data_IF_037740556118
#
_entry.id   IF_037740556118
#
_cell.length_a   1.000
_cell.length_b   1.000
_cell.length_c   1.000
_cell.angle_alpha   90.00
_cell.angle_beta   90.00
_cell.angle_gamma   90.00
#
_symmetry.space_group_name_H-M   'P 1'
#
loop_
_entity.id
_entity.type
_entity.pdbx_description
1 polymer ?
#
# COMPACT_ATOMS: atom_id res chain seq x y z
N UNK A 1 43.75 -17.10 -52.19
CA UNK A 1 42.14 -17.17 -52.48
C UNK A 1 41.00 -17.13 -51.34
N UNK A 2 41.51 -16.50 -49.85
CA UNK A 2 41.27 -16.44 -49.04
C UNK A 2 40.96 -14.82 -48.53
N UNK A 3 40.99 -13.85 -49.60
CA UNK A 3 41.04 -12.40 -49.15
C UNK A 3 39.56 -11.86 -49.71
N UNK A 4 39.05 -12.67 -50.57
CA UNK A 4 37.98 -12.28 -50.94
C UNK A 4 36.28 -12.32 -50.99
N UNK A 5 36.37 -13.57 -49.74
CA UNK A 5 35.15 -13.94 -48.97
C UNK A 5 34.97 -12.96 -47.93
N UNK A 6 36.08 -12.69 -47.07
CA UNK A 6 35.94 -11.27 -46.19
C UNK A 6 34.99 -10.17 -45.89
N UNK A 7 35.85 -9.85 -47.50
CA UNK A 7 35.00 -8.41 -48.31
C UNK A 7 33.52 -8.90 -48.50
N UNK A 8 33.26 -10.07 -48.88
CA UNK A 8 31.81 -10.01 -49.64
C UNK A 8 30.66 -10.44 -47.95
N UNK A 9 31.17 -10.99 -47.14
CA UNK A 9 30.54 -11.24 -46.02
C UNK A 9 30.64 -10.08 -45.77
N UNK A 10 31.16 -8.78 -45.25
CA UNK A 10 30.96 -7.39 -44.60
C UNK A 10 30.65 -6.21 -45.22
N UNK A 11 30.37 -6.76 -46.80
CA UNK A 11 29.52 -5.49 -47.40
C UNK A 11 28.13 -6.29 -47.87
N UNK A 12 27.56 -7.19 -47.24
CA UNK A 12 26.15 -7.84 -46.87
C UNK A 12 26.11 -7.80 -45.75
N UNK A 13 26.77 -7.59 -44.80
CA UNK A 13 26.02 -7.05 -43.13
C UNK A 13 25.73 -5.60 -43.26
N UNK A 14 26.44 -4.76 -44.33
CA UNK A 14 26.91 -3.40 -43.73
C UNK A 14 25.15 -3.05 -44.80
N UNK A 15 25.11 -3.79 -45.75
CA UNK A 15 23.80 -3.51 -46.71
C UNK A 15 22.17 -3.91 -45.68
N UNK A 16 22.54 -4.90 -44.99
CA UNK A 16 21.58 -5.85 -44.34
C UNK A 16 20.81 -4.61 -43.49
N UNK A 17 22.12 -4.00 -42.31
CA UNK A 17 22.28 -2.88 -41.03
C UNK A 17 20.97 -1.82 -41.97
N UNK A 18 21.42 -1.26 -42.98
CA UNK A 18 21.05 0.02 -43.64
C UNK A 18 19.29 -0.46 -44.06
N UNK A 19 19.31 -1.60 -44.63
CA UNK A 19 17.82 -2.26 -45.22
C UNK A 19 17.06 -2.03 -43.93
N UNK A 20 17.43 -2.44 -42.33
CA UNK A 20 16.95 -2.34 -41.31
C UNK A 20 16.61 -1.15 -40.49
N UNK A 21 17.22 0.05 -41.05
CA UNK A 21 17.38 0.91 -40.61
C UNK A 21 16.59 2.36 -41.16
N UNK A 22 16.89 1.52 -42.61
CA UNK A 22 15.42 2.92 -43.87
C UNK A 22 14.27 1.49 -43.58
N UNK A 23 13.96 0.65 -42.74
CA UNK A 23 12.86 0.36 -42.61
C UNK A 23 12.24 0.42 -41.15
N UNK A 24 13.26 0.60 -40.30
CA UNK A 24 12.71 1.31 -39.18
C UNK A 24 12.42 2.76 -39.22
N UNK A 25 12.58 3.49 -39.93
CA UNK A 25 12.45 5.24 -40.54
C UNK A 25 11.15 4.85 -41.29
N UNK A 26 10.82 3.82 -42.23
CA UNK A 26 10.05 3.68 -42.46
C UNK A 26 8.02 3.61 -41.51
N UNK A 27 8.59 2.67 -40.92
CA UNK A 27 7.68 2.31 -39.78
C UNK A 27 7.44 3.44 -39.10
N UNK A 28 8.89 4.19 -38.28
CA UNK A 28 8.62 5.79 -37.33
C UNK A 28 7.64 6.50 -38.22
N UNK A 29 7.83 6.96 -39.49
CA UNK A 29 7.36 7.89 -39.96
C UNK A 29 5.46 7.33 -40.84
N UNK A 30 5.53 6.19 -40.56
CA UNK A 30 4.18 5.52 -41.19
C UNK A 30 3.56 5.74 -39.83
N UNK A 31 4.50 5.33 -38.42
CA UNK A 31 3.31 6.09 -37.36
C UNK A 31 2.95 7.08 -37.02
N UNK A 32 3.53 8.08 -37.29
CA UNK A 32 3.68 9.53 -36.72
C UNK A 32 2.54 10.09 -37.85
N UNK A 33 2.81 9.66 -39.12
CA UNK A 33 1.19 9.54 -40.29
C UNK A 33 0.38 9.02 -39.90
N UNK A 34 -0.05 8.42 -39.34
CA UNK A 34 -1.44 7.80 -38.75
C UNK A 34 -1.83 8.47 -37.33
N UNK A 35 -0.70 9.13 -36.67
CA UNK A 35 -1.55 9.80 -35.78
C UNK A 35 -1.74 11.53 -35.72
N UNK A 36 -2.02 11.91 -37.36
CA UNK A 36 -2.40 12.92 -37.27
C UNK A 36 -3.70 13.32 -38.74
N UNK A 37 -3.99 12.14 -38.21
CA UNK A 37 -5.44 11.98 -39.27
C UNK A 37 -7.08 11.20 -38.64
N UNK A 38 -6.36 11.31 -37.44
CA UNK A 38 -8.32 10.94 -37.10
C UNK A 38 -9.44 12.74 -36.25
N UNK A 39 -9.29 13.05 -36.88
CA UNK A 39 -10.93 13.69 -37.05
C UNK A 39 -11.38 14.16 -36.12
N UNK A 40 -11.27 15.39 -35.44
CA UNK A 40 -11.78 16.00 -34.46
C UNK A 40 -13.36 15.41 -34.33
N UNK A 41 -13.77 14.67 -33.62
CA UNK A 41 -14.82 14.73 -32.82
C UNK A 41 -14.84 15.36 -31.88
N UNK A 42 -15.37 16.40 -31.70
CA UNK A 42 -15.33 17.67 -29.92
C UNK A 42 -16.51 16.24 -29.18
N UNK A 43 -15.33 15.30 -28.45
CA UNK A 43 -15.45 14.71 -27.76
C UNK A 43 -16.55 15.35 -26.68
N UNK A 44 -17.87 15.19 -26.38
CA UNK A 44 -18.34 15.44 -25.14
C UNK A 44 -17.68 15.47 -24.30
N UNK A 45 -17.26 16.20 -23.08
CA UNK A 45 -16.59 16.12 -22.41
C UNK A 45 -18.03 15.58 -20.89
N UNK A 46 -18.78 14.75 -21.07
CA UNK A 46 -19.92 14.13 -20.25
C UNK A 46 -19.24 13.15 -19.61
N UNK A 47 -19.52 13.37 -18.11
CA UNK A 47 -19.43 12.81 -16.78
C UNK A 47 -18.98 11.71 -16.86
N UNK A 48 -18.31 10.24 -16.63
CA UNK A 48 -18.41 8.99 -17.12
C UNK A 48 -19.79 8.43 -15.67
N UNK A 49 -20.64 8.59 -15.50
CA UNK A 49 -21.70 8.71 -14.27
C UNK A 49 -22.42 7.88 -14.29
N UNK A 50 -22.47 6.61 -15.44
CA UNK A 50 -22.69 5.25 -15.47
C UNK A 50 -23.06 4.69 -14.46
N UNK A 51 -23.52 4.06 -13.97
CA UNK A 51 -23.70 3.04 -12.52
C UNK A 51 -23.03 3.41 -11.59
N UNK A 52 -22.91 5.03 -11.28
CA UNK A 52 -22.30 5.76 -10.16
C UNK A 52 -22.43 5.23 -8.81
N UNK A 53 -23.50 4.56 -8.17
CA UNK A 53 -24.40 4.03 -7.39
C UNK A 53 -23.49 2.53 -7.40
N UNK A 54 -23.42 1.68 -7.94
CA UNK A 54 -22.77 0.83 -8.40
C UNK A 54 -21.42 0.73 -8.07
N UNK A 55 -20.95 1.42 -8.91
CA UNK A 55 -19.22 1.90 -8.32
C UNK A 55 -19.11 1.90 -7.02
N UNK A 56 -19.69 3.02 -6.37
CA UNK A 56 -19.49 3.39 -5.04
C UNK A 56 -19.82 1.90 -4.24
N UNK A 57 -20.94 0.98 -4.54
CA UNK A 57 -21.00 0.31 -3.89
C UNK A 57 -20.06 -0.82 -3.34
N UNK A 58 -19.49 -1.03 -4.97
CA UNK A 58 -18.50 -1.99 -5.13
C UNK A 58 -17.10 -1.30 -4.85
N UNK A 59 -16.69 -0.32 -4.41
CA UNK A 59 -15.82 -0.17 -4.10
C UNK A 59 -15.79 -0.48 -2.31
N UNK A 60 -17.15 0.02 -1.93
CA UNK A 60 -17.33 -0.22 -0.30
C UNK A 60 -17.01 -1.66 0.07
N UNK A 61 -17.82 -2.51 -1.08
CA UNK A 61 -17.77 -4.25 -0.81
C UNK A 61 -16.50 -4.60 -0.64
N UNK A 62 -15.50 -4.15 -1.62
CA UNK A 62 -14.24 -4.66 -2.35
C UNK A 62 -13.67 -4.10 -0.95
N UNK A 63 -13.19 -2.78 -0.63
CA UNK A 63 -12.80 -1.78 0.83
C UNK A 63 -12.96 -2.94 1.48
N UNK A 64 -14.01 -3.10 2.64
CA UNK A 64 -14.68 -3.98 3.46
C UNK A 64 -14.09 -5.47 3.34
N UNK A 65 -14.00 -5.83 2.34
CA UNK A 65 -14.24 -7.45 2.20
C UNK A 65 -12.43 -7.59 2.54
N UNK A 66 -11.49 -6.47 1.73
CA UNK A 66 -10.14 -6.57 2.25
C UNK A 66 -9.72 -6.42 3.40
N UNK A 67 -10.47 -5.41 4.27
CA UNK A 67 -10.58 -5.29 5.56
C UNK A 67 -10.52 -6.09 6.45
N UNK A 68 -11.92 -6.85 6.05
CA UNK A 68 -12.12 -8.20 6.83
C UNK A 68 -11.12 -9.53 7.10
N UNK A 69 -10.71 -9.90 5.57
CA UNK A 69 -9.79 -10.59 5.43
C UNK A 69 -8.68 -10.50 6.44
N UNK A 70 -7.66 -9.04 6.25
CA UNK A 70 -6.80 -9.23 7.21
C UNK A 70 -7.14 -8.98 8.70
N UNK A 71 -8.08 -8.43 8.85
CA UNK A 71 -8.63 -8.04 10.29
C UNK A 71 -8.39 -9.05 11.08
N UNK A 72 -8.48 -10.45 11.21
CA UNK A 72 -7.65 -11.43 12.08
C UNK A 72 -6.79 -10.98 12.86
N UNK A 73 -5.87 -11.21 11.59
CA UNK A 73 -3.93 -11.40 11.59
C UNK A 73 -3.73 -9.64 12.42
N UNK A 74 -4.37 -9.12 11.95
CA UNK A 74 -3.72 -7.48 12.31
C UNK A 74 -4.44 -7.17 14.03
N UNK A 75 -5.30 -7.45 13.89
CA UNK A 75 -5.74 -7.42 14.97
C UNK A 75 -5.47 -8.51 16.66
N UNK A 76 -5.08 -9.79 16.13
CA UNK A 76 -4.32 -10.66 16.91
C UNK A 76 -2.49 -9.74 17.20
N UNK A 77 -2.02 -9.42 16.60
CA UNK A 77 -0.54 -8.63 16.62
C UNK A 77 -1.01 -7.73 17.62
N UNK A 78 -1.98 -6.37 17.25
CA UNK A 78 -1.80 -5.16 17.65
C UNK A 78 -2.19 -5.96 19.39
N UNK A 79 -3.27 -6.78 19.66
CA UNK A 79 -3.75 -6.64 20.99
C UNK A 79 -2.65 -7.76 21.53
N UNK A 80 -1.70 -8.46 21.15
CA UNK A 80 -0.57 -8.84 21.64
C UNK A 80 0.41 -8.22 22.20
N UNK A 81 0.50 -7.21 20.98
CA UNK A 81 1.74 -6.23 21.73
C UNK A 81 1.16 -5.31 22.08
N UNK A 82 0.34 -4.80 22.66
CA UNK A 82 -0.54 -4.00 23.85
C UNK A 82 -0.65 -4.67 25.21
N UNK A 83 -1.15 -5.93 25.16
CA UNK A 83 -0.81 -7.32 26.18
C UNK A 83 0.45 -6.97 27.07
N UNK A 84 1.28 -7.22 26.02
CA UNK A 84 2.73 -7.33 26.63
C UNK A 84 3.02 -6.18 27.17
N UNK A 85 3.14 -4.78 26.23
CA UNK A 85 3.45 -3.83 26.69
C UNK A 85 2.76 -3.31 28.17
N UNK A 86 1.30 -3.13 28.45
CA UNK A 86 0.98 -2.62 29.18
C UNK A 86 1.57 -4.13 30.49
N UNK A 87 2.18 -4.77 30.37
CA UNK A 87 2.18 -6.00 31.44
C UNK A 87 0.92 -6.85 31.80
N UNK A 88 0.14 -6.93 30.60
CA UNK A 88 -0.96 -7.92 31.58
C UNK A 88 -1.15 -9.17 30.73
N UNK A 89 0.23 -9.54 29.81
CA UNK A 89 -0.15 -10.85 29.09
C UNK A 89 1.70 -11.06 28.38
N UNK A 90 2.25 -12.07 28.49
CA UNK A 90 3.13 -12.35 27.36
C UNK A 90 2.87 -12.39 25.87
N UNK A 91 3.38 -12.20 24.94
CA UNK A 91 2.64 -11.38 23.66
C UNK A 91 2.69 -12.73 22.81
N UNK A 92 3.22 -14.07 23.64
CA UNK A 92 3.01 -15.90 22.81
C UNK A 92 1.82 -16.05 23.25
N UNK A 93 1.55 -15.79 24.61
CA UNK A 93 0.46 -16.49 25.24
C UNK A 93 -0.45 -16.16 24.58
N UNK A 94 -0.27 -14.35 24.56
CA UNK A 94 -2.03 -12.94 23.97
C UNK A 94 -2.40 -14.00 22.50
N UNK A 95 -1.01 -14.57 21.76
CA UNK A 95 -1.59 -15.04 20.21
C UNK A 95 -2.19 -15.97 20.38
N UNK A 96 -1.41 -17.00 21.50
CA UNK A 96 -2.12 -18.83 21.28
C UNK A 96 -3.91 -18.63 21.22
N UNK A 97 -4.13 -17.78 22.91
CA UNK A 97 -5.05 -17.13 23.37
C UNK A 97 -6.49 -16.85 22.15
N UNK A 98 -5.60 -15.97 21.34
CA UNK A 98 -6.53 -15.17 19.99
C UNK A 98 -6.64 -15.84 18.81
N UNK A 99 -5.71 -16.43 19.08
CA UNK A 99 -6.34 -17.91 17.93
C UNK A 99 -6.93 -19.25 18.36
N UNK A 100 -7.18 -20.03 19.24
CA UNK A 100 -7.30 -20.35 20.13
C UNK A 100 -9.11 -19.73 20.06
N UNK A 101 -9.27 -18.80 20.56
CA UNK A 101 -11.12 -18.14 20.36
C UNK A 101 -11.39 -17.72 18.79
N UNK A 102 -10.52 -17.38 17.82
CA UNK A 102 -10.53 -17.78 16.53
C UNK A 102 -11.29 -18.75 15.95
N UNK A 103 -10.51 -19.95 16.35
CA UNK A 103 -10.90 -21.46 15.82
C UNK A 103 -11.78 -22.32 16.79
N UNK A 104 -11.98 -21.65 17.82
CA UNK A 104 -13.02 -22.41 19.26
C UNK A 104 -14.55 -21.84 18.75
N UNK A 105 -14.18 -20.01 18.83
CA UNK A 105 -15.52 -19.37 18.70
C UNK A 105 -15.26 -18.24 18.00
N UNK A 106 -15.20 -18.88 16.28
CA UNK A 106 -15.36 -17.66 15.25
C UNK A 106 -16.16 -15.99 15.65
N UNK A 107 -17.39 -16.75 15.65
CA UNK A 107 -18.80 -15.80 16.11
C UNK A 107 -18.00 -14.79 17.16
N UNK A 108 -17.59 -15.09 17.90
CA UNK A 108 -17.10 -14.57 19.34
C UNK A 108 -16.11 -12.94 18.91
N UNK A 109 -15.14 -13.67 18.18
CA UNK A 109 -13.95 -13.38 17.93
C UNK A 109 -14.38 -11.81 16.75
N UNK A 110 -15.25 -12.38 15.47
CA UNK A 110 -15.76 -11.77 14.57
C UNK A 110 -16.77 -10.17 14.78
N UNK A 111 -17.30 -11.00 16.20
CA UNK A 111 -17.91 -9.68 17.03
C UNK A 111 -17.53 -8.37 17.57
N UNK A 112 -16.19 -8.93 17.74
CA UNK A 112 -15.41 -8.64 19.22
C UNK A 112 -15.07 -6.78 18.34
N UNK A 113 -15.09 -5.81 19.57
CA UNK A 113 -14.30 -4.54 19.14
C UNK A 113 -13.15 -4.13 18.48
N UNK A 114 -12.07 -5.15 19.01
CA UNK A 114 -10.70 -5.58 18.25
C UNK A 114 -10.99 -5.52 16.79
N UNK A 115 -11.33 -6.58 16.24
CA UNK A 115 -12.07 -6.81 15.32
C UNK A 115 -12.45 -5.88 14.14
N UNK A 116 -13.39 -5.19 14.98
CA UNK A 116 -14.17 -4.08 14.41
C UNK A 116 -13.54 -3.06 13.97
N UNK A 117 -12.69 -2.56 15.07
CA UNK A 117 -11.95 -1.48 15.11
C UNK A 117 -10.58 -1.48 13.53
N UNK A 118 -10.19 -2.83 13.95
CA UNK A 118 -9.17 -3.17 12.58
C UNK A 118 -9.79 -3.00 11.23
N UNK A 119 -11.06 -3.49 10.97
CA UNK A 119 -11.92 -3.92 9.95
C UNK A 119 -12.19 -2.17 9.36
N UNK A 120 -12.61 -0.98 10.19
CA UNK A 120 -12.80 0.02 10.26
C UNK A 120 -11.49 1.12 10.10
N UNK A 121 -10.37 0.50 10.29
CA UNK A 121 -8.87 1.32 9.47
C UNK A 121 -8.48 1.03 8.37
N UNK A 122 -8.86 -0.33 8.01
CA UNK A 122 -7.75 -0.89 6.68
C UNK A 122 -9.26 -0.39 5.85
N UNK A 123 -10.49 -0.82 6.05
CA UNK A 123 -11.33 -0.65 5.07
C UNK A 123 -11.88 0.57 5.22
N UNK A 124 -11.52 1.48 5.69
CA UNK A 124 -11.43 3.01 5.60
C UNK A 124 -10.99 3.35 4.85
N UNK A 125 -9.38 3.21 4.73
CA UNK A 125 -8.14 3.49 4.06
C UNK A 125 -8.50 3.02 2.78
N UNK A 126 -8.82 1.72 2.57
CA UNK A 126 -9.36 1.36 1.11
C UNK A 126 -10.31 2.30 0.91
N UNK A 127 -11.40 2.57 1.46
CA UNK A 127 -12.62 2.77 0.81
C UNK A 127 -12.33 4.45 0.56
N UNK A 128 -11.59 4.92 1.48
CA UNK A 128 -10.93 6.67 0.55
C UNK A 128 -10.16 6.09 -0.53
N UNK A 129 -8.92 5.37 -0.99
CA UNK A 129 -8.24 4.88 -1.74
C UNK A 129 -9.39 4.70 -2.81
N UNK A 130 -10.10 3.74 -3.18
CA UNK A 130 -11.39 2.96 -3.98
C UNK A 130 -12.07 4.72 -4.75
N UNK A 131 -12.98 5.00 -3.80
CA UNK A 131 -13.91 6.25 -3.71
C UNK A 131 -13.28 7.38 -4.57
N UNK A 132 -11.76 7.99 -4.27
CA UNK A 132 -11.12 8.90 -5.04
C UNK A 132 -10.92 8.45 -6.36
N UNK A 133 -10.45 6.88 -6.47
CA UNK A 133 -9.88 6.32 -7.97
C UNK A 133 -11.64 6.46 -9.00
N UNK A 134 -12.44 6.21 -8.02
CA UNK A 134 -13.91 6.25 -8.62
C UNK A 134 -14.43 8.08 -9.07
N UNK A 135 -13.74 8.42 -7.92
CA UNK A 135 -14.66 10.11 -8.37
C UNK A 135 -13.40 10.85 -9.63
N UNK A 136 -12.45 10.48 -9.33
CA UNK A 136 -11.45 10.72 -11.11
C UNK A 136 -11.58 10.40 -12.01
N UNK A 137 -11.87 9.46 -11.91
CA UNK A 137 -12.26 8.04 -13.37
C UNK A 137 -13.98 8.44 -13.75
N UNK A 138 -14.96 9.73 -12.72
CA UNK A 138 -16.10 10.29 -13.18
C UNK A 138 -15.95 11.57 -13.38
N UNK A 139 -14.76 12.20 -13.21
CA UNK A 139 -14.19 13.61 -13.40
C UNK A 139 -13.15 13.77 -14.74
N UNK A 140 -12.55 12.45 -14.95
CA UNK A 140 -12.11 12.82 -15.82
C UNK A 140 -12.50 11.29 -16.95
N UNK A 141 -12.69 11.58 -18.10
CA UNK A 141 -13.26 10.19 -18.93
C UNK A 141 -11.79 8.98 -19.01
N UNK A 142 -12.49 8.43 -17.97
CA UNK A 142 -10.81 7.67 -17.65
C UNK A 142 -11.85 6.09 -17.69
N UNK A 143 -11.28 4.88 -18.17
CA UNK A 143 -12.03 3.58 -17.40
C UNK A 143 -12.30 3.53 -16.18
N UNK A 144 -13.60 3.19 -15.58
CA UNK A 144 -13.63 2.51 -13.95
C UNK A 144 -12.13 1.94 -13.14
N UNK A 145 -12.05 0.94 -14.51
CA UNK A 145 -10.90 0.36 -13.30
C UNK A 145 -9.26 1.28 -13.22
N UNK A 146 -9.72 2.16 -13.51
CA UNK A 146 -8.36 2.77 -13.29
C UNK A 146 -7.98 3.43 -12.21
N UNK A 147 -6.46 3.49 -11.59
CA UNK A 147 -5.98 3.50 -10.18
C UNK A 147 -5.44 5.06 -10.29
N UNK A 148 -6.04 5.80 -9.91
CA UNK A 148 -5.18 7.13 -9.67
C UNK A 148 -4.00 6.50 -9.08
N UNK A 149 -2.72 7.66 -9.16
CA UNK A 149 -1.15 7.72 -8.35
C UNK A 149 -1.46 9.38 -7.94
N UNK A 150 -0.50 9.53 -7.21
CA UNK A 150 -0.12 11.00 -6.37
C UNK A 150 -0.84 12.00 -5.60
N UNK A 151 -0.58 13.25 -5.13
CA UNK A 151 -1.25 13.84 -4.14
C UNK A 151 -2.14 14.05 -3.68
N UNK A 152 -3.04 14.00 -4.42
CA UNK A 152 -4.51 13.44 -3.83
C UNK A 152 -5.09 12.74 -3.08
N UNK A 153 -4.47 11.16 -4.00
CA UNK A 153 -4.72 9.76 -3.53
C UNK A 153 -4.13 9.56 -1.95
N UNK A 154 -2.35 10.14 -1.94
CA UNK A 154 -2.06 10.11 -0.54
C UNK A 154 -2.40 10.91 0.06
N UNK A 155 -3.39 12.14 0.17
CA UNK A 155 -3.77 12.93 1.23
C UNK A 155 -4.69 12.90 1.20
N UNK A 156 -6.18 12.32 0.67
CA UNK A 156 -7.57 11.75 1.28
C UNK A 156 -6.56 9.81 2.05
N UNK A 157 -6.13 9.44 1.50
CA UNK A 157 -5.96 8.09 2.33
C UNK A 157 -4.58 8.35 3.77
N UNK A 158 -3.99 9.34 3.54
CA UNK A 158 -3.05 9.75 4.71
C UNK A 158 -4.22 10.22 6.00
N UNK A 159 -5.00 11.00 5.09
CA UNK A 159 -6.16 11.82 6.77
C UNK A 159 -7.00 10.42 6.75
N UNK A 160 -7.56 9.74 5.97
CA UNK A 160 -8.32 8.80 6.66
C UNK A 160 -7.81 7.78 7.39
N UNK A 161 -6.77 7.05 6.87
CA UNK A 161 -5.82 6.20 7.69
C UNK A 161 -5.41 6.44 8.94
N UNK A 162 -4.92 8.19 9.66
CA UNK A 162 -4.29 8.71 10.75
C UNK A 162 -5.63 8.83 11.39
N UNK A 163 -6.92 9.70 10.79
CA UNK A 163 -7.92 9.66 11.83
C UNK A 163 -8.12 8.61 12.36
N UNK A 164 -8.72 7.41 11.21
CA UNK A 164 -8.67 6.12 11.55
C UNK A 164 -7.88 5.32 12.87
N UNK A 165 -6.84 5.39 12.45
CA UNK A 165 -5.59 4.90 13.49
C UNK A 165 -6.00 5.49 14.59
N UNK A 166 -6.04 6.49 14.94
CA UNK A 166 -6.53 7.35 16.49
C UNK A 166 -7.29 7.28 16.92
N UNK A 167 -8.46 6.96 16.39
CA UNK A 167 -9.67 6.15 17.20
C UNK A 167 -9.55 5.17 17.69
N UNK A 168 -8.59 4.19 16.45
CA UNK A 168 -8.31 3.02 17.21
C UNK A 168 -7.37 2.73 18.54
N UNK A 169 -6.33 3.19 18.28
CA UNK A 169 -5.61 3.33 19.33
C UNK A 169 -6.09 4.00 20.19
N UNK A 170 -6.96 4.84 20.23
CA UNK A 170 -7.95 5.29 21.81
C UNK A 170 -8.58 4.47 22.73
N UNK A 171 -9.29 3.50 21.50
CA UNK A 171 -9.93 2.28 22.20
C UNK A 171 -9.14 1.39 22.40
N UNK A 172 -8.11 1.09 21.84
CA UNK A 172 -7.66 -0.25 22.19
C UNK A 172 -6.67 0.17 23.42
N UNK A 173 -6.16 1.51 24.12
CA UNK A 173 -5.60 1.87 25.18
C UNK A 173 -6.60 1.73 26.07
N UNK A 174 -7.48 2.02 25.90
CA UNK A 174 -9.07 2.10 26.93
C UNK A 174 -9.48 0.75 27.71
N UNK A 175 -9.20 -0.53 26.24
CA UNK A 175 -9.61 -2.01 26.43
C UNK A 175 -8.21 -2.60 27.12
N UNK A 176 -6.78 -2.18 26.46
CA UNK A 176 -5.75 -3.29 27.04
C UNK A 176 -4.72 -2.41 27.49
N UNK A 177 -4.49 -1.10 27.83
CA UNK A 177 -3.65 -0.59 28.85
C UNK A 177 -3.94 -0.69 30.64
N UNK A 178 -3.07 -0.54 30.81
CA UNK A 178 -2.95 -0.39 32.00
C UNK A 178 -2.49 1.12 33.27
N UNK A 179 -1.88 1.77 32.60
CA UNK A 179 -1.87 3.03 32.50
C UNK A 179 -2.44 4.02 32.22
N UNK A 180 -2.67 5.32 32.99
CA UNK A 180 -3.54 6.65 32.54
C UNK A 180 -3.24 6.75 31.57
N UNK A 181 -4.27 8.08 30.72
CA UNK A 181 -4.19 8.10 28.95
C UNK A 181 -3.77 9.71 29.74
N UNK A 182 -2.18 9.78 29.49
CA UNK A 182 -1.61 11.18 29.26
C UNK A 182 -1.54 12.15 27.71
N UNK A 183 -1.72 13.10 28.22
CA UNK A 183 -1.78 13.95 26.40
C UNK A 183 -0.42 13.84 26.11
N UNK A 184 -0.80 13.51 24.81
CA UNK A 184 0.04 13.08 23.82
C UNK A 184 0.92 15.02 23.15
N UNK A 185 2.38 15.02 23.36
CA UNK A 185 2.86 16.13 22.89
C UNK A 185 2.32 16.28 21.47
N UNK A 186 2.29 17.82 21.22
CA UNK A 186 1.83 17.81 19.47
C UNK A 186 3.05 17.27 18.31
N UNK A 187 4.36 16.93 19.17
CA UNK A 187 5.40 16.75 18.45
C UNK A 187 5.76 15.38 17.96
N UNK A 188 5.10 14.46 18.97
CA UNK A 188 4.61 12.91 18.90
C UNK A 188 3.79 12.94 18.10
N UNK A 189 2.55 13.33 18.27
CA UNK A 189 1.74 13.49 16.95
C UNK A 189 2.17 13.70 15.74
N UNK A 190 2.70 15.06 15.55
CA UNK A 190 3.66 15.04 13.99
C UNK A 190 4.20 14.13 13.68
N UNK A 191 5.41 13.34 14.41
CA UNK A 191 5.94 12.07 13.98
C UNK A 191 5.59 11.00 14.14
N UNK A 192 3.65 10.82 14.41
CA UNK A 192 3.37 9.69 14.12
C UNK A 192 2.44 10.21 12.60
N UNK A 193 2.28 10.91 12.42
CA UNK A 193 1.30 11.43 11.30
C UNK A 193 2.64 10.98 9.93
N UNK A 194 3.83 12.25 10.22
CA UNK A 194 4.95 11.65 8.96
C UNK A 194 5.10 10.25 8.90
N UNK A 195 4.73 9.09 10.44
CA UNK A 195 5.33 8.20 10.02
C UNK A 195 4.50 7.00 9.21
N UNK A 196 2.72 7.77 9.73
CA UNK A 196 1.56 6.67 8.58
C UNK A 196 1.62 7.40 7.25
N UNK A 197 1.94 8.70 7.18
CA UNK A 197 1.80 9.27 5.79
C UNK A 197 3.04 8.45 4.72
N UNK A 198 4.11 8.47 5.19
CA UNK A 198 5.52 7.36 4.19
C UNK A 198 4.87 6.05 4.32
N UNK A 199 3.91 5.52 5.32
CA UNK A 199 3.68 4.03 5.04
C UNK A 199 2.27 4.08 4.18
N UNK A 200 1.61 4.65 4.10
CA UNK A 200 0.31 5.31 3.04
C UNK A 200 0.93 5.32 1.45
N UNK A 201 1.90 6.06 1.57
CA UNK A 201 2.45 6.55 0.71
C UNK A 201 3.06 5.72 -0.50
N UNK A 202 3.90 4.67 0.42
CA UNK A 202 4.42 3.72 -0.11
C UNK A 202 3.82 2.05 -0.65
N UNK A 203 2.50 2.43 -0.01
CA UNK A 203 1.44 1.31 0.20
C UNK A 203 0.60 1.42 -1.06
N UNK A 204 0.21 2.73 -1.71
CA UNK A 204 -1.00 3.28 -2.71
C UNK A 204 -0.24 3.39 -3.93
N UNK A 205 1.33 4.49 -3.66
CA UNK A 205 1.38 5.25 -4.70
C UNK A 205 2.70 4.28 -5.12
N UNK A 206 3.66 4.28 -4.23
CA UNK A 206 4.95 3.45 -4.62
C UNK A 206 4.48 2.09 -5.43
N UNK A 207 3.97 1.36 -4.94
CA UNK A 207 3.86 0.11 -5.92
C UNK A 207 4.06 -0.03 -7.93
N UNK A 208 3.29 0.80 -8.46
CA UNK A 208 2.99 1.00 -9.68
C UNK A 208 4.51 1.91 -9.99
N UNK A 209 4.97 2.66 -8.96
CA UNK A 209 6.18 3.06 -9.80
C UNK A 209 7.39 2.40 -9.44
N UNK A 210 7.52 1.47 -8.59
CA UNK A 210 8.81 0.35 -8.58
C UNK A 210 8.29 -0.92 -9.48
N UNK A 211 6.62 -1.49 -9.29
CA UNK A 211 6.64 -2.50 -10.22
C UNK A 211 7.48 -3.07 -11.40
N UNK A 212 7.18 -1.85 -12.63
CA UNK A 212 8.22 -2.45 -14.01
C UNK A 212 9.71 -2.13 -13.48
N UNK A 213 10.17 -1.57 -12.74
CA UNK A 213 11.42 -1.47 -12.55
C UNK A 213 12.20 -2.64 -11.78
N UNK A 214 11.15 -3.62 -10.89
CA UNK A 214 11.64 -5.01 -10.30
C UNK A 214 12.63 -5.97 -11.15
N UNK A 215 13.50 -6.11 -10.59
CA UNK A 215 14.19 -7.25 -10.96
C UNK A 215 13.92 -8.27 -10.73
N UNK A 216 13.01 -9.17 -11.49
CA UNK A 216 12.51 -10.30 -11.31
C UNK A 216 12.89 -11.70 -12.13
N UNK A 217 13.74 -12.56 -11.57
CA UNK A 217 13.87 -13.87 -12.63
C UNK A 217 12.57 -14.10 -13.43
N UNK A 218 12.99 -15.26 -14.52
CA UNK A 218 11.61 -15.80 -15.08
C UNK A 218 10.43 -16.43 -14.08
N UNK A 219 11.25 -17.56 -12.94
CA UNK A 219 11.01 -18.12 -12.05
C UNK A 219 10.01 -17.71 -11.16
N UNK A 220 10.84 -16.28 -10.83
CA UNK A 220 10.17 -15.67 -9.90
C UNK A 220 8.58 -14.55 -10.55
N UNK A 221 8.37 -14.39 -11.85
CA UNK A 221 7.18 -14.30 -12.17
C UNK A 221 5.91 -15.07 -12.70
N UNK A 222 6.41 -16.26 -12.38
CA UNK A 222 5.36 -17.39 -12.27
C UNK A 222 4.85 -17.52 -11.37
N UNK A 223 5.52 -17.12 -10.14
CA UNK A 223 4.74 -17.34 -8.99
C UNK A 223 4.15 -15.89 -8.50
N UNK A 224 5.20 -14.86 -8.69
CA UNK A 224 3.89 -13.70 -8.49
C UNK A 224 4.49 -12.28 -9.40
N UNK A 225 3.63 -11.71 -9.51
CA UNK A 225 3.38 -10.65 -10.73
C UNK A 225 4.09 -9.53 -10.00
N UNK A 226 5.13 -8.49 -10.75
CA UNK A 226 5.63 -7.38 -10.55
C UNK A 226 5.23 -6.65 -9.56
N UNK A 227 3.87 -6.21 -9.92
CA UNK A 227 3.04 -5.44 -9.47
C UNK A 227 2.68 -5.96 -7.64
N UNK A 228 2.35 -7.81 -7.55
CA UNK A 228 2.38 -7.46 -6.12
C UNK A 228 3.63 -8.04 -5.20
N UNK A 229 4.61 -8.48 -6.15
CA UNK A 229 5.89 -7.79 -5.05
C UNK A 229 5.90 -6.59 -4.81
N UNK A 230 5.71 -5.83 -5.35
CA UNK A 230 5.86 -4.80 -5.34
C UNK A 230 5.28 -4.31 -4.30
N UNK A 231 3.71 -4.33 -4.14
CA UNK A 231 2.49 -4.12 -3.30
C UNK A 231 3.40 -4.83 -1.56
N UNK A 232 3.83 -5.67 -1.94
CA UNK A 232 4.27 -6.87 -0.58
C UNK A 232 5.92 -5.87 -0.05
N UNK A 233 6.72 -5.39 -1.28
CA UNK A 233 8.13 -5.00 -0.92
C UNK A 233 7.85 -3.41 -0.23
N UNK A 234 7.20 -2.60 -0.74
CA UNK A 234 7.48 -1.25 -0.71
C UNK A 234 6.98 -0.75 0.78
N UNK A 235 5.63 -1.30 1.26
CA UNK A 235 5.12 -1.40 2.75
C UNK A 235 6.09 -1.95 3.97
N UNK A 236 6.82 -2.65 3.67
CA UNK A 236 7.70 -3.59 4.00
C UNK A 236 8.99 -2.48 4.43
N UNK A 237 9.64 -2.12 3.25
CA UNK A 237 11.31 -1.68 2.83
C UNK A 237 10.76 -0.09 3.75
N UNK A 238 9.88 0.44 3.86
CA UNK A 238 9.24 2.09 4.38
C UNK A 238 9.48 1.80 5.79
N UNK A 239 9.40 0.32 6.38
CA UNK A 239 8.96 0.62 8.04
C UNK A 239 10.55 0.82 8.32
N UNK A 240 12.14 0.64 7.72
CA UNK A 240 13.18 0.54 7.94
C UNK A 240 13.10 2.02 8.06
N UNK A 241 12.45 2.46 7.19
CA UNK A 241 12.68 4.57 7.58
C UNK A 241 11.86 5.40 7.92
N UNK A 242 10.89 4.60 8.21
CA UNK A 242 9.87 4.95 9.33
C UNK A 242 9.28 4.90 10.80
N UNK A 243 10.44 3.45 10.53
CA UNK A 243 10.29 3.00 12.58
C UNK A 243 10.98 4.08 13.39
N UNK A 244 12.01 4.60 12.72
CA UNK A 244 12.60 5.84 13.81
C UNK A 244 12.09 7.09 14.65
N UNK A 245 11.05 7.26 13.19
CA UNK A 245 10.39 8.76 13.51
C UNK A 245 9.20 7.78 15.15
N UNK A 246 8.86 6.87 14.91
CA UNK A 246 8.01 6.40 15.83
C UNK A 246 8.57 6.08 17.36
N UNK A 247 9.72 5.55 17.12
CA UNK A 247 10.70 5.40 18.15
C UNK A 247 11.06 6.74 19.06
N UNK A 248 11.25 7.59 18.11
CA UNK A 248 11.49 8.76 18.54
C UNK A 248 10.60 9.58 19.44
N UNK A 249 9.13 9.30 18.84
CA UNK A 249 8.29 9.69 19.21
C UNK A 249 7.58 9.31 20.67
N UNK A 250 7.80 8.30 20.69
CA UNK A 250 8.10 7.56 21.82
C UNK A 250 8.73 7.33 22.79
N UNK A 251 9.88 7.62 22.36
CA UNK A 251 10.99 8.28 23.65
C UNK A 251 10.34 9.52 24.18
N UNK A 252 10.03 10.88 23.13
CA UNK A 252 9.74 11.76 23.57
C UNK A 252 8.39 11.77 24.45
N UNK A 253 6.92 11.08 24.02
CA UNK A 253 5.73 10.59 24.75
C UNK A 253 6.55 10.56 26.14
N UNK A 254 7.64 9.33 26.85
CA UNK A 254 7.34 8.32 27.66
C UNK A 254 9.08 8.94 28.32
N UNK A 255 9.41 10.08 28.21
CA UNK A 255 10.61 10.51 28.99
C UNK A 255 10.84 12.27 28.61
N UNK A 256 10.26 12.39 29.85
CA UNK A 256 9.82 13.99 29.64
C UNK A 256 11.04 14.38 30.67
N UNK A 257 11.70 16.28 30.27
CA UNK A 257 12.66 16.55 31.39
C UNK A 257 14.61 15.64 30.98
N UNK A 258 14.86 16.66 30.72
CA UNK A 258 16.39 16.53 30.63
C UNK A 258 17.04 15.65 29.91
N UNK A 259 16.34 14.43 29.01
CA UNK A 259 17.32 13.65 28.37
C UNK A 259 17.82 14.18 27.35
N UNK A 260 19.25 14.01 27.03
CA UNK A 260 20.32 14.57 26.20
C UNK A 260 19.70 13.67 24.71
N UNK A 261 19.71 14.82 23.71
CA UNK A 261 19.60 14.15 22.48
C UNK A 261 20.18 12.43 21.99
N UNK A 262 21.02 12.68 22.47
CA UNK A 262 22.37 11.79 22.00
C UNK A 262 21.63 9.89 22.58
N UNK A 263 21.02 10.18 23.78
CA UNK A 263 20.47 9.10 24.52
C UNK A 263 19.26 8.57 23.78
N UNK A 264 18.18 9.56 23.39
CA UNK A 264 17.04 9.07 22.54
C UNK A 264 17.69 8.33 21.56
N UNK A 265 18.51 8.76 20.74
CA UNK A 265 18.76 8.80 19.13
C UNK A 265 19.55 6.66 19.56
N UNK A 266 20.66 7.10 20.82
CA UNK A 266 20.70 5.68 21.00
C UNK A 266 19.97 4.65 21.73
N UNK A 267 18.93 4.85 22.25
CA UNK A 267 17.41 4.05 22.56
C UNK A 267 16.62 3.46 20.75
N UNK A 268 16.28 4.90 20.26
CA UNK A 268 16.07 4.21 18.94
C UNK A 268 16.84 3.55 18.23
N UNK A 269 18.25 3.76 18.12
CA UNK A 269 19.10 3.09 17.81
C UNK A 269 19.12 1.17 17.76
N UNK A 270 19.15 0.49 19.42
CA UNK A 270 18.72 -0.06 19.70
C UNK A 270 17.80 -1.31 19.39
N UNK A 271 16.91 -0.52 19.26
CA UNK A 271 15.30 -1.00 20.06
C UNK A 271 14.58 -0.68 18.07
N UNK A 272 15.36 -0.58 16.70
CA UNK A 272 15.13 0.05 15.63
C UNK A 272 14.64 -1.16 14.90
N UNK A 273 16.07 -1.83 15.07
CA UNK A 273 16.22 -3.76 13.78
C UNK A 273 14.18 -4.30 14.72
N UNK A 274 14.24 -4.47 16.09
CA UNK A 274 13.23 -5.34 16.70
C UNK A 274 11.30 -4.25 16.25
N UNK A 275 11.60 -3.62 16.68
CA UNK A 275 10.86 -2.63 15.87
C UNK A 275 10.38 -2.80 15.09
N UNK A 276 11.35 -2.53 13.83
CA UNK A 276 10.80 -2.36 12.10
C UNK A 276 10.19 -3.94 11.75
N UNK A 277 10.63 -5.05 12.39
CA UNK A 277 10.42 -6.65 12.20
C UNK A 277 8.82 -6.63 12.65
N UNK A 278 9.00 -6.08 13.58
CA UNK A 278 7.33 -6.54 13.94
C UNK A 278 6.33 -5.48 13.48
N UNK A 279 6.87 -4.31 13.03
CA UNK A 279 5.84 -3.73 11.83
C UNK A 279 5.80 -4.17 10.54
N UNK A 280 6.74 -4.25 10.14
CA UNK A 280 6.70 -5.74 9.15
C UNK A 280 6.07 -6.58 8.66
N UNK A 281 5.50 -7.26 10.18
CA UNK A 281 4.78 -8.79 10.45
C UNK A 281 3.58 -7.86 10.38
N UNK A 282 3.39 -6.72 10.72
CA UNK A 282 1.70 -6.51 10.74
C UNK A 282 1.47 -5.76 9.64
N UNK A 283 2.26 -4.92 8.97
CA UNK A 283 2.04 -4.71 7.78
C UNK A 283 1.82 -4.92 6.32
N UNK A 284 3.06 -6.26 5.97
CA UNK A 284 2.49 -6.93 5.06
C UNK A 284 1.21 -7.66 4.96
N UNK A 285 0.46 -8.10 5.80
CA UNK A 285 -0.58 -9.08 5.87
C UNK A 285 -1.62 -7.62 5.62
N UNK A 286 -1.60 -6.46 6.33
CA UNK A 286 -2.78 -5.35 5.74
C UNK A 286 -2.37 -4.94 4.66
N UNK A 287 -1.51 -4.14 4.23
CA UNK A 287 -1.24 -3.61 2.92
C UNK A 287 -0.20 -4.59 1.43
N UNK A 288 0.19 -5.38 2.07
CA UNK A 288 0.44 -6.54 0.79
C UNK A 288 -0.74 -7.07 0.74
N UNK A 289 -1.05 -8.65 1.46
CA UNK A 289 -2.61 -8.70 1.34
C UNK A 289 -3.57 -8.10 0.85
N UNK A 290 -4.01 -7.44 1.61
CA UNK A 290 -5.33 -6.50 1.70
C UNK A 290 -5.09 -5.68 0.33
N UNK A 291 -3.99 -4.95 0.23
CA UNK A 291 -4.19 -4.05 -0.66
C UNK A 291 -3.80 -5.09 -1.99
N UNK A 292 -3.33 -5.96 -2.41
CA UNK A 292 -3.70 -7.11 -3.74
C UNK A 292 -4.75 -7.23 -3.65
N UNK A 293 -5.62 -7.77 -2.60
CA UNK A 293 -7.28 -8.67 -2.61
C UNK A 293 -8.02 -7.29 -2.87
N UNK A 294 -8.06 -5.95 -2.41
CA UNK A 294 -8.48 -4.97 -2.44
C UNK A 294 -8.40 -4.64 -4.27
N UNK A 295 -7.42 -4.60 -4.69
CA UNK A 295 -7.23 -3.99 -6.17
C UNK A 295 -7.84 -5.21 -7.23
N UNK A 296 -7.31 -6.51 -6.68
CA UNK A 296 -7.56 -7.54 -7.81
C UNK A 296 -9.41 -7.59 -7.17
N UNK A 297 -10.18 -7.34 -6.67
CA UNK A 297 -11.37 -7.96 -6.18
C UNK A 297 -12.15 -6.40 -7.14
N UNK A 298 -11.74 -5.18 -7.19
CA UNK A 298 -12.31 -4.08 -7.31
C UNK A 298 -11.78 -3.87 -8.88
N UNK A 299 -11.10 -4.14 -9.72
CA UNK A 299 -10.82 -4.63 -10.56
C UNK A 299 -11.81 -5.63 -11.51
N UNK A 300 -11.71 -6.47 -11.24
CA UNK A 300 -12.71 -7.50 -11.66
C UNK A 300 -14.47 -7.40 -11.38
N UNK A 301 -14.76 -6.25 -10.40
CA UNK A 301 -16.31 -6.44 -10.10
C UNK A 301 -16.63 -4.71 -11.11
N UNK A 302 -15.25 -3.75 -11.10
CA UNK A 302 -15.52 -2.18 -11.79
C UNK A 302 -15.11 -2.66 -13.40
N UNK A 303 -15.25 -3.51 -13.84
CA UNK A 303 -15.03 -4.16 -15.32
C UNK A 303 -16.13 -4.73 -15.38
N UNK A 304 -16.81 -5.01 -14.79
CA UNK A 304 -18.45 -5.74 -15.15
C UNK A 304 -19.30 -4.73 -15.26
N UNK A 305 -18.67 -2.97 -14.70
CA UNK A 305 -19.77 -2.43 -14.64
C UNK A 305 -19.56 -1.00 -16.20
N UNK A 306 -18.58 -1.40 -16.57
CA UNK A 306 -17.93 -0.61 -17.78
C UNK A 306 -18.98 -0.72 -18.87
#
# INVERSE_FOLDING_TARGET
MAAGLEDQQQHRDTTFAEKRAARGEKIFATNSSSAERGGGSLMEEGNNTKNLSQRLVVDAGCAMAAGAAVAPVVSMIDRAIMENASGKQQLMTSIKKSMAKLFWRPHLYLTSKPFALIVMVYGGTYLSANFLDTFKSTTRPRPASHVTHGPAKFAATSAANLGLTMIKDSQFTKMFGTVSNRPVPPVTYALFALRDAMTIFASFNLPPMIAPRLPMTEAAEKVMSRTSAAQFLAPAAIQLVSTPFHLYGLDLYNRNGGTPFSDRLNKVRIDWLKSSLARMCRIVPAFGFGGVLNNSLRLRFQKQLE
#
